data_IF_680383633792
#
_entry.id   IF_680383633792
#
_cell.length_a   1.000
_cell.length_b   1.000
_cell.length_c   1.000
_cell.angle_alpha   90.00
_cell.angle_beta   90.00
_cell.angle_gamma   90.00
#
_symmetry.space_group_name_H-M   'P 1'
#
loop_
_entity.id
_entity.type
_entity.pdbx_description
1 polymer ?
#
# COMPACT_ATOMS: atom_id res chain seq x y z
N UNK A 1 5.25 -5.02 6.58
CA UNK A 1 5.02 -3.76 6.24
C UNK A 1 4.72 -3.61 4.65
N UNK A 2 4.34 -2.61 3.76
CA UNK A 2 4.31 -3.49 2.31
C UNK A 2 5.72 -3.81 1.80
N UNK A 3 6.68 -3.44 2.46
CA UNK A 3 8.44 -3.76 2.15
C UNK A 3 8.31 -5.48 2.68
N UNK A 4 7.62 -5.59 3.32
CA UNK A 4 8.02 -6.98 3.98
C UNK A 4 6.91 -8.14 3.31
N UNK A 5 5.75 -7.55 3.62
CA UNK A 5 4.64 -8.57 3.33
C UNK A 5 3.64 -8.55 1.80
N UNK A 6 4.35 -7.52 1.09
CA UNK A 6 3.65 -7.55 -0.27
C UNK A 6 2.50 -6.56 -0.06
N UNK A 7 2.00 -6.24 -1.61
CA UNK A 7 0.92 -5.78 -1.56
C UNK A 7 -0.39 -6.09 -0.28
N UNK A 8 -1.43 -5.00 -0.03
CA UNK A 8 -2.18 -4.99 0.81
C UNK A 8 -3.45 -3.69 0.95
N UNK A 9 -4.42 -4.33 1.50
CA UNK A 9 -5.81 -3.19 1.47
C UNK A 9 -5.47 -2.34 2.38
N UNK A 10 -5.99 -0.97 2.04
CA UNK A 10 -5.93 0.07 2.83
C UNK A 10 -6.53 -0.59 4.55
N UNK A 11 -7.88 -1.39 4.23
CA UNK A 11 -8.39 -1.76 6.11
C UNK A 11 -7.11 -2.82 6.51
N UNK A 12 -6.49 -3.40 5.55
CA UNK A 12 -5.39 -4.25 6.75
C UNK A 12 -4.52 -3.48 7.23
N UNK A 13 -3.98 -2.53 6.07
CA UNK A 13 -2.87 -1.65 6.46
C UNK A 13 -3.35 -0.83 7.99
N UNK A 14 -4.40 -0.07 7.96
CA UNK A 14 -4.83 0.68 8.55
C UNK A 14 -5.18 -0.18 10.24
N UNK A 15 -5.69 -1.14 10.22
CA UNK A 15 -5.50 -2.18 11.30
C UNK A 15 -4.22 -2.72 11.16
N UNK A 16 -3.34 -2.96 10.67
CA UNK A 16 -2.11 -3.48 11.50
C UNK A 16 -1.11 -2.10 11.48
N UNK A 17 -0.93 -1.37 11.45
CA UNK A 17 -0.17 -0.15 11.83
C UNK A 17 -1.37 0.78 12.88
N UNK A 18 -2.23 0.16 13.28
CA UNK A 18 -2.92 0.97 14.53
C UNK A 18 -3.47 2.21 13.81
N UNK A 19 -3.58 2.88 12.75
CA UNK A 19 -3.90 3.92 12.34
C UNK A 19 -5.63 4.33 11.93
N UNK A 20 -5.94 5.16 12.27
CA UNK A 20 -7.09 5.67 11.49
C UNK A 20 -6.92 5.38 10.33
N UNK A 21 -8.63 5.60 9.48
CA UNK A 21 -8.70 5.39 7.84
C UNK A 21 -8.36 6.69 7.37
N UNK A 22 -8.72 7.55 7.77
CA UNK A 22 -8.19 9.13 7.52
C UNK A 22 -6.83 9.01 7.17
N UNK A 23 -6.04 8.78 8.34
CA UNK A 23 -4.71 9.03 8.44
C UNK A 23 -4.12 7.94 7.03
N UNK A 24 -4.30 6.91 7.15
CA UNK A 24 -3.74 5.97 6.21
C UNK A 24 -4.29 6.47 4.73
N UNK A 25 -5.32 7.41 4.45
CA UNK A 25 -5.48 7.51 2.98
C UNK A 25 -4.70 8.61 2.99
N UNK A 26 -4.15 9.70 3.79
CA UNK A 26 -3.19 11.07 3.90
C UNK A 26 -2.04 10.31 3.32
N UNK A 27 -1.55 9.30 4.42
CA UNK A 27 -0.32 8.59 4.07
C UNK A 27 0.33 7.95 2.69
N UNK A 28 -0.88 7.27 2.10
CA UNK A 28 -0.76 6.40 1.18
C UNK A 28 -1.08 7.29 -0.14
N UNK A 29 -2.06 8.61 0.26
CA UNK A 29 -1.56 9.53 -1.11
C UNK A 29 -0.35 10.43 -1.24
N UNK A 30 0.30 10.89 -0.45
CA UNK A 30 1.43 11.30 -0.12
C UNK A 30 2.51 10.73 -0.66
N UNK A 31 2.73 9.20 -0.53
CA UNK A 31 3.35 8.17 -1.06
C UNK A 31 3.52 7.43 -2.43
N UNK A 32 1.85 8.45 -2.97
CA UNK A 32 1.43 7.35 -4.43
C UNK A 32 2.06 9.13 -5.14
N UNK A 33 1.50 10.15 -4.92
CA UNK A 33 2.22 11.56 -5.57
C UNK A 33 3.62 11.60 -5.65
N UNK A 34 4.66 10.41 -4.69
CA UNK A 34 5.95 10.64 -4.64
C UNK A 34 6.44 9.49 -5.33
N UNK A 35 5.12 8.54 -6.20
CA UNK A 35 5.72 7.77 -7.06
C UNK A 35 6.30 6.22 -6.05
N UNK A 36 6.59 6.18 -4.84
CA UNK A 36 6.62 5.31 -3.98
C UNK A 36 5.64 3.77 -3.95
N UNK A 37 4.15 4.30 -4.24
CA UNK A 37 2.83 3.33 -4.31
C UNK A 37 2.15 3.70 -5.49
N UNK A 38 1.64 2.37 -5.47
CA UNK A 38 0.57 2.17 -6.31
C UNK A 38 -0.50 1.46 -5.71
N UNK A 39 -1.76 2.60 -6.14
CA UNK A 39 -3.03 1.93 -5.84
C UNK A 39 -3.68 1.25 -6.70
N UNK A 40 -3.76 -0.25 -7.15
CA UNK A 40 -4.42 -1.10 -8.04
C UNK A 40 -5.80 -1.42 -7.71
N UNK A 41 -6.47 -1.53 -8.38
CA UNK A 41 -8.12 -2.04 -8.37
C UNK A 41 -8.12 -3.45 -8.57
N UNK A 42 -7.97 -4.26 -7.99
CA UNK A 42 -8.30 -5.60 -8.37
C UNK A 42 -9.36 -5.98 -8.18
N UNK A 43 -9.97 -6.41 -9.68
CA UNK A 43 -10.84 -7.24 -9.94
C UNK A 43 -11.48 -8.60 -8.85
N UNK A 44 -11.75 -8.53 -8.25
CA UNK A 44 -12.61 -10.09 -7.50
C UNK A 44 -12.89 -10.62 -8.57
N UNK A 45 -12.41 -11.89 -9.28
CA UNK A 45 -13.00 -12.74 -10.18
C UNK A 45 -14.59 -13.22 -8.48
N UNK A 46 -15.64 -12.75 -8.78
CA UNK A 46 -17.04 -13.09 -8.23
C UNK A 46 -17.23 -12.01 -7.28
N UNK A 47 -18.99 -11.81 -6.78
CA UNK A 47 -19.40 -11.06 -6.11
C UNK A 47 -19.41 -10.56 -4.86
N UNK A 48 -18.68 -9.36 -5.73
CA UNK A 48 -17.67 -8.23 -4.35
C UNK A 48 -17.51 -7.49 -4.94
N UNK A 49 -17.61 -6.09 -3.53
CA UNK A 49 -16.74 -4.63 -4.35
C UNK A 49 -15.21 -5.18 -4.59
N UNK A 50 -14.90 -4.59 -5.57
CA UNK A 50 -13.23 -4.57 -5.97
C UNK A 50 -12.59 -3.95 -4.96
N UNK A 51 -11.06 -4.89 -4.82
CA UNK A 51 -10.45 -4.87 -3.37
C UNK A 51 -9.16 -4.20 -4.65
N UNK A 52 -9.43 -2.58 -3.55
CA UNK A 52 -8.23 -1.90 -4.02
C UNK A 52 -6.82 -2.13 -2.70
N UNK A 53 -5.63 -2.58 -3.63
CA UNK A 53 -4.84 -2.53 -2.81
C UNK A 53 -4.22 -1.93 -3.14
N UNK A 54 -2.73 -1.48 -2.23
CA UNK A 54 -2.13 -0.55 -1.88
C UNK A 54 -0.68 -1.70 -2.46
N UNK A 55 0.45 -0.96 -3.17
CA UNK A 55 1.56 -2.13 -3.30
C UNK A 55 3.19 -0.69 -3.69
N UNK A 56 3.92 -1.15 -3.51
CA UNK A 56 5.71 -0.89 -3.79
C UNK A 56 5.29 -0.74 -5.31
N UNK A 57 6.11 0.69 -5.29
CA UNK A 57 6.03 0.74 -7.00
C UNK A 57 7.69 -0.15 -6.95
N UNK A 58 8.00 -0.82 -8.02
CA UNK A 58 9.15 -1.85 -8.03
C UNK A 58 10.65 -0.67 -8.47
N UNK A 59 11.60 -0.79 -7.87
CA UNK A 59 12.69 0.01 -8.07
C UNK A 59 12.40 1.78 -7.73
N UNK A 60 11.27 1.58 -6.98
CA UNK A 60 11.15 3.20 -6.30
C UNK A 60 11.83 3.86 -4.63
N UNK A 61 12.64 2.44 -4.52
CA UNK A 61 13.87 3.02 -3.33
C UNK A 61 14.54 1.66 -3.89
N UNK A 62 16.11 2.59 -3.40
CA UNK A 62 17.09 1.64 -3.22
C UNK A 62 17.66 1.63 -1.73
N UNK A 63 18.34 0.30 -1.51
CA UNK A 63 19.25 -0.15 -0.15
C UNK A 63 20.72 -0.11 0.08
N UNK A 64 21.47 0.39 0.82
CA UNK A 64 22.93 0.14 0.59
C UNK A 64 23.40 0.14 2.45
N UNK A 65 23.65 -1.19 2.62
CA UNK A 65 23.92 -1.83 3.83
C UNK A 65 25.44 -1.37 3.76
N UNK A 66 26.44 -0.85 4.73
CA UNK A 66 27.18 -0.85 5.23
C UNK A 66 27.84 -1.55 6.36
N UNK A 67 29.02 -1.96 6.35
CA UNK A 67 29.25 -3.10 7.43
C UNK A 67 30.02 -2.57 8.57
#
# INVERSE_FOLDING_TARGET
SLASRGPASRTELAASLGLSAATLTRATRALAEAGLVDESRVEAEGPGRPLSLVSLVPGSAALMGVK
#
